data_IF_099362478892
#
_entry.id   IF_099362478892
#
_cell.length_a   1.000
_cell.length_b   1.000
_cell.length_c   1.000
_cell.angle_alpha   90.00
_cell.angle_beta   90.00
_cell.angle_gamma   90.00
#
_symmetry.space_group_name_H-M   'P 1'
#
loop_
_entity.id
_entity.type
_entity.pdbx_description
1 polymer ?
#
# COMPACT_ATOMS: atom_id res chain seq x y z
N UNK A 1 3.44 -0.89 14.03
CA UNK A 1 4.42 -0.87 13.94
C UNK A 1 5.46 -0.15 14.73
N UNK A 2 6.51 -0.58 14.94
CA UNK A 2 8.05 -0.09 15.41
C UNK A 2 7.84 1.47 14.61
N UNK A 3 7.66 2.34 15.21
CA UNK A 3 8.12 3.42 14.12
C UNK A 3 9.71 3.80 15.32
N UNK A 4 10.27 3.57 13.82
CA UNK A 4 11.58 3.89 14.04
C UNK A 4 12.37 5.52 14.74
N UNK A 5 13.26 5.17 15.27
CA UNK A 5 13.85 6.74 16.00
C UNK A 5 13.83 7.75 15.48
N UNK A 6 13.87 7.56 14.17
CA UNK A 6 14.02 9.17 13.26
C UNK A 6 12.15 9.39 13.23
N UNK A 7 11.59 8.38 12.97
CA UNK A 7 9.86 8.38 12.79
C UNK A 7 9.37 8.80 13.78
N UNK A 8 10.09 8.58 15.19
CA UNK A 8 8.72 9.35 16.39
C UNK A 8 9.46 10.55 16.63
N UNK A 9 11.02 10.50 16.54
CA UNK A 9 11.83 12.57 16.48
C UNK A 9 10.87 13.06 15.72
N UNK A 10 10.64 12.73 14.33
CA UNK A 10 9.87 13.78 13.43
C UNK A 10 8.30 13.95 13.72
N UNK A 11 8.15 13.13 14.89
CA UNK A 11 6.17 13.31 15.29
C UNK A 11 6.55 14.33 16.45
N UNK A 12 7.43 13.71 17.17
CA UNK A 12 7.81 14.96 18.28
C UNK A 12 8.46 15.86 17.98
N UNK A 13 8.96 16.26 17.35
CA UNK A 13 9.47 17.92 16.54
C UNK A 13 8.43 18.66 16.10
N UNK A 14 7.22 18.18 15.51
CA UNK A 14 6.15 18.82 15.78
C UNK A 14 5.31 19.88 16.77
N UNK A 15 4.95 19.11 17.87
CA UNK A 15 5.39 19.82 19.32
C UNK A 15 6.18 20.88 19.25
N UNK A 16 7.66 20.79 19.16
CA UNK A 16 8.79 21.77 18.80
C UNK A 16 8.52 22.96 18.16
N UNK A 17 8.22 23.02 17.19
CA UNK A 17 8.41 23.64 15.34
C UNK A 17 7.60 25.21 16.11
N UNK A 18 6.92 25.23 16.95
CA UNK A 18 6.05 26.31 17.25
C UNK A 18 4.75 26.29 16.75
N UNK A 19 4.00 27.49 17.39
CA UNK A 19 2.30 26.97 16.93
C UNK A 19 1.79 27.30 15.80
N UNK A 20 2.03 27.83 14.83
CA UNK A 20 1.75 28.14 13.68
C UNK A 20 1.92 26.52 12.69
N UNK A 21 2.92 25.86 13.10
CA UNK A 21 3.34 24.29 12.42
C UNK A 21 2.90 23.60 12.75
N UNK A 22 2.58 23.17 14.31
CA UNK A 22 1.58 21.83 15.06
C UNK A 22 0.38 22.47 14.28
N UNK A 23 -0.43 23.86 14.25
CA UNK A 23 -2.14 24.38 14.31
C UNK A 23 -2.25 23.86 12.43
N UNK A 24 -1.07 23.98 11.71
CA UNK A 24 -1.31 23.57 10.42
C UNK A 24 -1.17 22.25 9.95
N UNK A 25 -0.48 21.22 10.93
CA UNK A 25 -1.06 20.07 10.79
C UNK A 25 -2.09 19.46 11.58
N UNK A 26 -2.14 19.78 12.67
CA UNK A 26 -3.62 19.79 12.91
C UNK A 26 -4.63 19.80 12.23
N UNK A 27 -5.09 21.35 11.71
CA UNK A 27 -6.19 21.28 10.39
C UNK A 27 -6.14 20.59 9.11
N UNK A 28 -4.77 20.31 9.23
CA UNK A 28 -4.80 19.41 7.08
C UNK A 28 -4.10 17.69 7.10
N UNK A 29 -3.48 17.72 8.92
CA UNK A 29 -3.27 16.06 8.84
C UNK A 29 -4.19 15.16 9.26
N UNK A 30 -5.15 16.01 10.34
CA UNK A 30 -6.14 14.66 10.80
C UNK A 30 -7.18 14.42 9.56
N UNK A 31 -7.42 15.22 8.68
CA UNK A 31 -8.99 14.42 7.99
C UNK A 31 -7.85 12.99 7.00
N UNK A 32 -6.44 13.49 6.57
CA UNK A 32 -5.85 12.57 5.86
C UNK A 32 -5.63 11.27 6.88
N UNK A 33 -5.52 11.46 8.45
CA UNK A 33 -4.96 10.28 9.48
C UNK A 33 -6.66 9.49 8.92
N UNK A 34 -7.62 10.06 9.55
CA UNK A 34 -8.81 9.64 9.77
C UNK A 34 -9.15 8.90 8.25
N UNK A 35 -9.78 9.73 7.23
CA UNK A 35 -10.53 9.07 6.34
C UNK A 35 -9.38 7.58 5.88
N UNK A 36 -8.14 8.42 6.06
CA UNK A 36 -7.48 7.19 4.87
C UNK A 36 -6.45 6.33 5.27
N UNK A 37 -6.20 6.70 7.10
CA UNK A 37 -4.62 5.92 7.85
C UNK A 37 -3.55 6.27 6.92
N UNK A 38 -3.53 7.59 6.67
CA UNK A 38 -2.14 7.89 6.19
C UNK A 38 -1.11 8.32 7.62
N UNK A 39 -0.13 7.83 7.47
CA UNK A 39 0.86 7.90 8.36
C UNK A 39 1.51 9.18 8.95
N UNK A 40 1.84 9.99 9.91
CA UNK A 40 2.36 11.09 9.80
C UNK A 40 3.37 11.90 9.22
N UNK A 41 4.39 10.31 8.99
CA UNK A 41 5.72 10.81 8.55
C UNK A 41 5.86 10.34 7.20
N UNK A 42 5.49 10.07 5.87
CA UNK A 42 5.42 10.53 5.03
C UNK A 42 4.83 12.02 4.57
N UNK A 43 3.52 12.32 5.34
CA UNK A 43 2.92 13.66 5.45
C UNK A 43 4.29 14.88 5.43
N UNK A 44 4.79 14.47 6.80
CA UNK A 44 5.89 16.05 7.15
C UNK A 44 6.63 15.06 5.99
N UNK A 45 7.55 14.10 5.86
CA UNK A 45 8.34 14.18 4.79
C UNK A 45 8.61 15.02 3.67
N UNK A 46 7.63 14.86 3.27
CA UNK A 46 6.66 15.49 2.48
C UNK A 46 7.03 16.78 2.36
N UNK A 47 5.95 17.59 3.23
CA UNK A 47 5.84 19.26 3.19
C UNK A 47 7.18 19.77 3.64
N UNK A 48 8.03 19.24 4.79
CA UNK A 48 9.15 19.29 4.96
C UNK A 48 10.05 19.35 3.70
N UNK A 49 10.35 18.10 2.77
CA UNK A 49 10.91 18.44 1.20
C UNK A 49 10.76 19.82 0.89
N UNK A 50 9.12 20.17 0.15
CA UNK A 50 8.98 21.03 -0.03
C UNK A 50 9.16 22.28 0.36
N UNK A 51 9.43 22.30 1.78
CA UNK A 51 10.49 23.52 2.20
C UNK A 51 12.06 23.40 2.07
N UNK A 52 12.45 22.79 1.83
CA UNK A 52 13.66 23.07 1.04
C UNK A 52 14.75 21.87 1.91
N UNK A 53 14.47 21.12 2.44
CA UNK A 53 14.91 19.56 3.15
C UNK A 53 14.87 18.62 2.34
N UNK A 54 16.41 18.04 2.52
CA UNK A 54 16.75 16.86 1.88
C UNK A 54 16.35 15.76 2.64
N UNK A 55 16.20 14.69 2.28
CA UNK A 55 15.26 13.55 2.84
C UNK A 55 16.60 13.22 4.02
N UNK A 56 17.78 12.81 3.42
CA UNK A 56 19.31 12.40 4.08
C UNK A 56 19.31 13.87 5.35
N UNK A 57 18.69 15.22 5.55
CA UNK A 57 19.13 15.88 6.00
C UNK A 57 17.74 15.97 7.21
N UNK A 58 16.56 15.90 6.63
CA UNK A 58 15.20 15.43 7.51
C UNK A 58 15.20 14.18 8.72
N UNK A 59 16.41 13.33 8.31
CA UNK A 59 16.69 12.30 9.52
C UNK A 59 17.76 12.19 9.73
N UNK A 60 18.38 13.14 9.88
CA UNK A 60 19.93 13.35 10.77
C UNK A 60 19.24 14.81 11.29
N UNK A 61 18.66 15.60 11.05
CA UNK A 61 18.36 16.66 11.89
C UNK A 61 17.01 16.22 12.99
N UNK A 62 16.54 15.47 12.48
CA UNK A 62 15.31 14.24 13.67
C UNK A 62 16.28 13.98 14.72
N UNK A 63 17.83 13.12 14.41
CA UNK A 63 18.57 12.74 15.73
C UNK A 63 19.04 13.68 16.28
N UNK A 64 19.35 15.32 15.41
CA UNK A 64 20.42 16.38 15.91
C UNK A 64 19.63 17.18 17.38
N UNK A 65 18.44 17.44 17.06
CA UNK A 65 17.07 17.77 18.39
C UNK A 65 16.30 18.85 17.46
N UNK A 66 15.12 19.10 18.62
CA UNK A 66 14.42 20.12 17.80
C UNK A 66 14.82 21.50 17.46
N UNK A 67 15.72 22.00 18.23
CA UNK A 67 16.32 23.11 17.96
C UNK A 67 17.14 23.51 17.19
N UNK A 68 17.69 22.41 16.76
CA UNK A 68 18.26 22.11 15.30
C UNK A 68 17.62 22.18 13.81
N UNK A 69 16.64 21.62 14.48
CA UNK A 69 15.21 21.23 13.33
C UNK A 69 14.89 22.83 12.54
N UNK A 70 14.35 23.49 14.12
CA UNK A 70 13.83 25.01 14.10
C UNK A 70 14.82 25.86 13.27
N UNK A 71 16.04 25.66 14.32
CA UNK A 71 17.01 26.64 13.47
C UNK A 71 16.96 26.54 11.86
N UNK A 72 16.80 24.56 11.60
CA UNK A 72 17.45 24.63 10.27
C UNK A 72 16.34 25.07 9.11
N UNK A 73 15.26 25.44 9.48
CA UNK A 73 13.78 25.74 8.60
C UNK A 73 14.04 27.32 8.63
N UNK A 74 14.60 27.59 10.31
CA UNK A 74 14.45 29.20 9.73
C UNK A 74 16.10 30.25 9.24
N UNK A 75 16.74 28.91 8.65
CA UNK A 75 17.66 29.10 8.21
C UNK A 75 17.35 29.10 6.48
N UNK A 76 16.39 28.24 6.31
CA UNK A 76 15.70 27.78 5.03
C UNK A 76 14.82 29.12 4.46
N UNK A 77 14.51 30.11 5.38
CA UNK A 77 13.49 30.93 5.46
C UNK A 77 12.05 30.30 5.74
N UNK A 78 11.96 29.20 6.33
CA UNK A 78 10.27 28.53 6.27
C UNK A 78 9.82 29.30 7.07
N UNK A 79 10.89 29.28 8.47
CA UNK A 79 10.17 29.58 10.05
C UNK A 79 10.05 31.55 10.42
N UNK A 80 10.86 31.88 9.16
CA UNK A 80 11.37 33.59 9.32
C UNK A 80 10.84 34.41 8.07
N UNK A 81 9.99 35.38 9.02
CA UNK A 81 9.10 36.62 8.33
C UNK A 81 8.43 36.52 6.91
N UNK A 82 7.96 35.48 6.41
CA UNK A 82 7.24 35.31 5.53
C UNK A 82 5.79 34.21 5.50
N UNK A 83 5.01 33.97 6.87
CA UNK A 83 4.55 33.48 7.51
C UNK A 83 3.61 32.94 6.03
N UNK A 84 3.22 33.65 4.96
CA UNK A 84 2.52 33.62 3.71
C UNK A 84 2.87 32.56 2.88
N UNK A 85 4.55 32.75 2.46
CA UNK A 85 5.05 31.52 1.91
C UNK A 85 5.19 30.39 2.70
N UNK A 86 5.46 30.60 4.04
CA UNK A 86 5.18 29.09 4.48
C UNK A 86 3.45 28.39 4.59
N UNK A 87 2.70 29.16 4.43
CA UNK A 87 1.31 28.66 4.81
C UNK A 87 0.84 28.17 3.29
N UNK A 88 1.37 28.92 2.30
CA UNK A 88 1.07 28.60 0.68
C UNK A 88 1.91 27.06 0.87
N UNK A 89 3.28 26.95 1.01
CA UNK A 89 3.41 25.33 0.29
C UNK A 89 3.32 24.22 0.97
N UNK A 90 2.83 24.75 2.71
CA UNK A 90 2.30 23.81 3.46
C UNK A 90 0.89 23.17 2.40
N UNK A 91 0.25 24.58 2.47
CA UNK A 91 -1.10 24.24 1.80
C UNK A 91 -1.37 23.58 0.72
N UNK A 92 -0.09 23.55 -0.11
CA UNK A 92 -0.37 23.44 -1.56
C UNK A 92 0.50 22.17 -1.41
N UNK A 93 1.31 21.65 -0.86
CA UNK A 93 1.36 20.08 -0.23
C UNK A 93 -0.07 19.30 0.33
N UNK A 94 -0.46 19.68 1.19
CA UNK A 94 -1.40 19.29 1.52
C UNK A 94 -2.50 19.00 0.87
N UNK A 95 -2.60 19.81 -0.62
CA UNK A 95 -3.89 19.54 -1.53
C UNK A 95 -3.33 18.39 -2.54
N UNK A 96 -1.99 18.73 -2.05
CA UNK A 96 -1.47 17.62 -3.68
C UNK A 96 -1.24 16.43 -2.97
N UNK A 97 -0.73 15.95 -1.73
CA UNK A 97 -0.61 14.57 -0.44
C UNK A 97 -2.51 14.40 -0.73
N UNK A 98 -3.39 15.26 -0.55
CA UNK A 98 -4.64 14.68 -0.55
C UNK A 98 -5.11 14.47 -2.38
N UNK A 99 -4.68 14.68 -3.09
CA UNK A 99 -4.78 14.51 -4.60
C UNK A 99 -4.55 12.80 -4.74
N UNK A 100 -3.13 12.73 -4.26
CA UNK A 100 -2.44 11.48 -4.29
C UNK A 100 -3.47 10.35 -3.53
N UNK A 101 -4.07 10.30 -2.30
CA UNK A 101 -4.96 9.71 -1.88
C UNK A 101 -6.16 9.80 -2.26
N UNK A 102 -7.26 10.83 -3.39
CA UNK A 102 -7.80 10.70 -3.96
C UNK A 102 -7.67 9.46 -5.32
N UNK A 103 -6.72 9.85 -5.52
CA UNK A 103 -6.24 9.05 -6.95
C UNK A 103 -5.89 7.52 -6.99
N UNK A 104 -5.17 6.95 -5.43
CA UNK A 104 -5.38 5.70 -5.11
C UNK A 104 -6.72 5.38 -4.85
N UNK A 105 -7.12 5.95 -3.73
CA UNK A 105 -9.32 5.06 -3.56
C UNK A 105 -9.60 5.24 -5.03
N UNK A 106 -9.71 6.29 -6.06
CA UNK A 106 -10.40 5.79 -7.28
C UNK A 106 -9.76 4.88 -8.53
N UNK A 107 -8.48 4.77 -8.25
CA UNK A 107 -7.96 3.65 -9.38
C UNK A 107 -7.67 2.54 -8.68
N UNK A 108 -7.34 2.42 -7.11
CA UNK A 108 -7.21 1.02 -6.75
C UNK A 108 -8.36 0.88 -5.18
N UNK A 109 -8.97 1.39 -5.22
CA UNK A 109 -10.19 1.42 -4.81
C UNK A 109 -9.62 1.52 -2.88
N UNK A 110 -8.09 2.01 -2.45
CA UNK A 110 -7.86 1.92 -1.43
C UNK A 110 -8.18 3.51 0.02
N UNK A 111 -9.38 2.96 -0.07
CA UNK A 111 -10.15 3.96 1.07
C UNK A 111 -9.16 4.42 2.25
N UNK A 112 -8.43 2.70 2.80
CA UNK A 112 -7.56 3.06 4.00
C UNK A 112 -6.00 2.28 3.26
N UNK A 113 -4.82 3.30 3.61
CA UNK A 113 -3.54 3.03 3.15
C UNK A 113 -3.17 2.42 3.53
N UNK A 114 -3.24 1.76 4.84
CA UNK A 114 -2.68 0.58 5.75
C UNK A 114 -2.65 -0.75 5.01
N UNK A 115 -2.85 -1.00 3.82
CA UNK A 115 -2.63 -2.21 3.07
C UNK A 115 -1.62 -1.78 2.37
N UNK A 116 -1.03 -0.29 1.95
CA UNK A 116 0.28 -0.21 0.91
C UNK A 116 1.31 -0.49 2.29
N UNK A 117 2.16 -1.20 1.34
CA UNK A 117 3.55 -1.91 1.60
C UNK A 117 4.25 -0.82 2.65
N UNK A 118 4.43 0.34 1.75
CA UNK A 118 5.50 1.66 1.88
C UNK A 118 4.32 3.03 2.09
N UNK A 119 3.96 3.52 2.29
CA UNK A 119 3.65 4.81 2.54
C UNK A 119 4.64 6.07 1.84
N UNK A 120 5.67 5.48 2.25
CA UNK A 120 6.45 6.23 1.42
C UNK A 120 6.26 6.76 0.03
N UNK A 121 5.91 5.41 -0.57
CA UNK A 121 5.98 5.56 -2.47
C UNK A 121 4.64 7.04 -2.40
N UNK A 122 4.11 7.36 -1.46
CA UNK A 122 2.92 8.60 -2.29
C UNK A 122 3.87 9.70 -1.67
N UNK A 123 5.10 9.77 -1.60
CA UNK A 123 6.19 11.63 -1.49
C UNK A 123 6.61 11.81 -3.18
N UNK A 124 7.04 10.95 -3.94
CA UNK A 124 7.08 10.92 -5.45
C UNK A 124 5.76 11.45 -5.90
N UNK A 125 4.58 10.41 -5.85
CA UNK A 125 3.64 10.81 -6.26
C UNK A 125 2.96 12.33 -6.16
N UNK A 126 3.39 12.49 -4.65
CA UNK A 126 2.39 14.04 -4.01
C UNK A 126 3.32 14.94 -4.80
N UNK A 127 4.62 14.78 -5.11
CA UNK A 127 5.84 15.53 -5.63
C UNK A 127 5.11 16.24 -6.72
N UNK A 128 5.13 15.12 -7.55
CA UNK A 128 4.63 15.39 -9.51
C UNK A 128 3.04 16.23 -9.04
N UNK A 129 2.40 15.69 -8.23
CA UNK A 129 1.65 16.40 -8.22
C UNK A 129 1.20 18.31 -8.26
N UNK A 130 2.35 18.01 -7.23
CA UNK A 130 2.38 19.50 -6.56
C UNK A 130 3.34 20.31 -7.97
N UNK A 131 4.31 19.75 -8.13
CA UNK A 131 5.01 20.23 -8.97
C UNK A 131 4.25 20.92 -11.05
N UNK A 132 3.38 19.95 -10.95
CA UNK A 132 2.44 20.00 -12.16
C UNK A 132 1.24 20.83 -12.17
N UNK A 133 0.72 21.69 -10.82
CA UNK A 133 0.23 22.26 -10.32
C UNK A 133 -1.00 21.61 -10.68
N UNK A 134 -1.60 20.14 -10.47
CA UNK A 134 -2.85 19.43 -10.90
C UNK A 134 -3.90 19.53 -9.49
N UNK A 135 -4.75 20.21 -10.00
CA UNK A 135 -6.15 20.74 -9.44
C UNK A 135 -7.20 19.43 -8.97
N UNK A 136 -7.18 19.08 -10.18
CA UNK A 136 -8.30 17.47 -10.36
C UNK A 136 -7.31 16.70 -10.46
N UNK A 137 -7.96 15.32 -10.09
CA UNK A 137 -7.10 14.07 -10.58
C UNK A 137 -7.64 13.13 -12.05
N UNK A 138 -8.78 14.05 -12.16
CA UNK A 138 -9.76 13.86 -13.36
C UNK A 138 -8.64 14.20 -14.81
N UNK A 139 -7.86 15.07 -14.61
CA UNK A 139 -7.28 15.71 -15.19
C UNK A 139 -5.44 15.00 -15.77
N UNK A 140 -5.58 14.00 -14.95
CA UNK A 140 -4.31 13.34 -14.82
C UNK A 140 -4.27 12.07 -16.07
N UNK A 141 -2.92 11.66 -16.72
CA UNK A 141 -3.04 10.26 -17.05
C UNK A 141 -2.21 9.44 -16.02
N UNK A 142 -3.39 8.45 -15.04
CA UNK A 142 -2.63 7.53 -14.19
C UNK A 142 -1.83 6.36 -14.68
N UNK A 143 -2.21 6.15 -15.78
CA UNK A 143 -1.35 4.34 -15.78
C UNK A 143 0.01 4.79 -15.65
N UNK A 144 1.12 5.40 -15.74
CA UNK A 144 2.25 5.52 -15.37
C UNK A 144 2.89 5.48 -13.95
N UNK A 145 1.79 6.59 -13.51
CA UNK A 145 1.43 6.87 -11.79
C UNK A 145 1.81 4.87 -10.97
N UNK A 146 0.23 4.69 -11.02
CA UNK A 146 -0.48 3.38 -10.93
C UNK A 146 0.43 2.22 -10.89
N UNK A 147 1.14 2.37 -11.99
CA UNK A 147 2.28 0.90 -12.43
C UNK A 147 3.57 1.17 -11.82
N UNK A 148 4.03 2.64 -11.35
CA UNK A 148 4.98 2.45 -10.66
C UNK A 148 4.79 2.26 -9.06
N UNK A 149 3.53 2.87 -8.92
CA UNK A 149 3.19 2.48 -7.53
C UNK A 149 3.49 1.06 -6.91
N UNK A 150 2.44 0.28 -7.96
CA UNK A 150 2.23 -0.80 -8.15
C UNK A 150 3.73 -2.04 -8.15
N UNK A 151 4.54 -1.32 -8.44
CA UNK A 151 6.33 -2.55 -8.59
C UNK A 151 6.93 -1.85 -7.57
N UNK A 152 6.69 -0.05 -7.16
CA UNK A 152 7.81 0.16 -5.98
C UNK A 152 7.35 -0.64 -4.64
N UNK A 153 5.91 -0.77 -4.62
CA UNK A 153 5.52 -1.51 -3.32
C UNK A 153 6.10 -2.83 -3.07
N UNK A 154 5.49 -3.65 -4.51
CA UNK A 154 5.81 -5.11 -4.71
C UNK A 154 7.49 -5.09 -4.88
N UNK A 155 7.98 -4.47 -5.39
CA UNK A 155 9.80 -4.43 -5.20
C UNK A 155 10.67 -4.23 -3.65
N UNK A 156 9.68 -2.76 -3.40
CA UNK A 156 10.09 -2.16 -1.65
C UNK A 156 11.15 -1.82 -1.69
N UNK A 157 10.65 -0.79 -2.61
CA UNK A 157 12.17 0.16 -3.22
C UNK A 157 12.53 0.80 -1.94
N UNK A 158 12.05 1.01 -1.06
CA UNK A 158 12.26 2.26 0.03
C UNK A 158 12.91 1.10 1.79
N UNK A 159 12.57 0.07 1.21
CA UNK A 159 13.21 -0.74 2.21
C UNK A 159 14.51 -0.90 3.10
N UNK A 160 15.57 -0.18 2.37
CA UNK A 160 17.22 0.01 2.00
C UNK A 160 17.25 1.69 1.01
N UNK A 161 18.70 2.47 1.92
CA UNK A 161 19.39 3.87 1.52
C UNK A 161 18.26 4.39 1.30
N UNK A 162 16.77 4.27 2.23
CA UNK A 162 15.21 4.74 1.85
C UNK A 162 15.66 6.48 1.69
N UNK A 163 16.42 7.50 2.10
CA UNK A 163 16.50 8.84 2.33
C UNK A 163 17.30 9.33 1.11
N UNK A 164 17.99 8.76 0.24
CA UNK A 164 18.52 8.49 -0.78
C UNK A 164 18.07 8.25 -2.11
N UNK A 165 17.78 6.78 -1.88
CA UNK A 165 16.36 6.67 -3.07
C UNK A 165 15.07 7.61 -2.99
N UNK A 166 14.37 8.20 -2.04
CA UNK A 166 13.34 8.79 -1.82
C UNK A 166 13.83 9.79 -2.67
N UNK A 167 14.86 10.90 -2.36
CA UNK A 167 15.66 12.30 -2.30
C UNK A 167 15.62 11.67 -3.60
N UNK A 168 16.45 10.93 -4.58
CA UNK A 168 16.39 10.51 -5.94
C UNK A 168 14.92 10.96 -6.73
N UNK A 169 14.07 9.87 -6.64
CA UNK A 169 12.95 9.79 -7.05
C UNK A 169 12.18 11.02 -6.94
N UNK A 170 12.36 11.62 -5.92
CA UNK A 170 11.47 13.26 -5.76
C UNK A 170 12.20 13.99 -6.82
N UNK A 171 13.45 14.00 -7.22
CA UNK A 171 14.36 15.16 -7.83
C UNK A 171 13.95 14.77 -9.21
N UNK A 172 13.83 13.32 -9.72
CA UNK A 172 13.56 12.60 -11.17
C UNK A 172 12.31 13.58 -11.45
N UNK A 173 11.19 13.20 -10.26
CA UNK A 173 9.92 13.94 -10.55
C UNK A 173 9.16 15.37 -10.76
N UNK A 174 10.52 15.77 -10.20
CA UNK A 174 10.58 17.41 -9.83
C UNK A 174 10.02 18.20 -10.98
N UNK A 175 9.02 18.85 -11.65
CA UNK A 175 9.29 19.87 -12.54
C UNK A 175 9.04 18.72 -14.47
N UNK A 176 8.91 17.51 -14.17
CA UNK A 176 8.60 17.02 -15.49
C UNK A 176 7.29 17.45 -16.04
N UNK A 177 7.29 17.48 -17.04
CA UNK A 177 5.85 17.96 -18.11
C UNK A 177 5.17 16.23 -17.80
N UNK A 178 5.40 15.10 -17.85
CA UNK A 178 4.58 13.61 -18.06
C UNK A 178 5.49 12.92 -16.45
N UNK A 179 4.89 11.71 -16.16
CA UNK A 179 5.18 10.66 -15.02
C UNK A 179 6.21 10.11 -15.61
N UNK A 180 8.12 10.22 -15.10
CA UNK A 180 9.03 9.85 -15.52
C UNK A 180 8.61 7.91 -15.19
N UNK A 181 8.25 7.52 -15.48
CA UNK A 181 8.20 6.26 -15.29
C UNK A 181 9.52 5.09 -15.30
N UNK A 182 10.38 5.56 -16.53
CA UNK A 182 11.08 4.89 -17.01
C UNK A 182 12.59 5.00 -16.13
N UNK A 183 12.75 6.16 -15.45
CA UNK A 183 13.40 7.37 -15.04
C UNK A 183 13.59 6.14 -13.80
N UNK A 184 12.24 6.28 -13.13
CA UNK A 184 11.90 5.80 -11.53
C UNK A 184 12.36 4.56 -11.75
N UNK A 185 12.41 3.73 -12.75
CA UNK A 185 12.31 2.29 -12.72
C UNK A 185 13.85 1.71 -12.89
N UNK A 186 14.43 3.13 -13.44
CA UNK A 186 16.04 2.34 -14.08
C UNK A 186 16.84 2.08 -13.00
N UNK A 187 16.89 1.79 -11.33
CA UNK A 187 17.54 1.40 -10.40
C UNK A 187 17.05 0.24 -9.71
N UNK A 188 15.79 -0.40 -10.46
CA UNK A 188 15.06 -1.72 -10.34
C UNK A 188 15.36 -2.79 -11.11
N UNK A 189 16.44 -3.79 -10.09
CA UNK A 189 16.91 -4.46 -11.35
C UNK A 189 15.84 -5.50 -11.57
N UNK A 190 14.99 -5.62 -13.01
CA UNK A 190 14.03 -6.67 -13.36
C UNK A 190 12.76 -6.27 -12.55
N UNK A 191 12.26 -4.85 -13.18
CA UNK A 191 11.07 -4.02 -12.23
C UNK A 191 10.10 -4.86 -12.31
N UNK A 192 9.79 -5.44 -13.33
CA UNK A 192 8.31 -6.02 -14.01
C UNK A 192 8.34 -7.31 -13.22
N UNK A 193 6.62 -7.37 -12.53
CA UNK A 193 6.42 -8.67 -12.17
C UNK A 193 6.15 -9.95 -12.70
N UNK A 194 6.65 -11.14 -12.45
CA UNK A 194 6.22 -11.96 -13.28
C UNK A 194 5.72 -12.93 -12.58
N UNK A 195 4.81 -14.12 -12.99
CA UNK A 195 4.69 -15.39 -12.54
C UNK A 195 4.95 -15.78 -11.21
N UNK A 196 6.59 -16.01 -11.62
CA UNK A 196 7.36 -16.66 -10.63
C UNK A 196 7.30 -15.76 -9.33
N UNK A 197 7.37 -14.74 -9.57
CA UNK A 197 7.43 -13.87 -8.50
C UNK A 197 5.88 -13.35 -7.55
N UNK A 198 4.80 -13.58 -8.14
CA UNK A 198 3.49 -13.83 -7.30
C UNK A 198 3.47 -15.53 -6.82
N UNK A 199 4.07 -16.34 -7.91
CA UNK A 199 3.57 -17.74 -7.01
C UNK A 199 4.39 -17.59 -5.59
N UNK A 200 5.46 -16.88 -5.35
CA UNK A 200 6.38 -17.09 -3.96
C UNK A 200 5.68 -16.70 -2.85
N UNK A 201 4.69 -16.26 -3.16
CA UNK A 201 3.46 -15.69 -2.17
C UNK A 201 2.44 -17.16 -1.93
N UNK A 202 2.71 -18.26 -2.52
CA UNK A 202 1.92 -19.80 -1.68
C UNK A 202 3.45 -19.76 -0.91
N UNK A 203 4.02 -19.83 -0.85
CA UNK A 203 5.36 -20.16 0.44
C UNK A 203 5.90 -18.96 1.42
N UNK A 204 4.64 -17.85 1.40
CA UNK A 204 4.75 -16.62 2.68
C UNK A 204 3.53 -16.51 3.16
N UNK A 205 3.78 -16.60 4.33
CA UNK A 205 2.58 -15.90 5.26
C UNK A 205 1.83 -14.71 5.13
N UNK A 206 1.24 -14.57 3.61
CA UNK A 206 0.81 -13.40 3.32
C UNK A 206 0.48 -12.15 4.64
N UNK A 207 -0.57 -12.85 5.62
CA UNK A 207 -0.79 -12.51 7.11
C UNK A 207 0.30 -11.01 8.01
N UNK A 208 1.67 -11.60 7.20
CA UNK A 208 2.81 -11.00 8.18
C UNK A 208 3.34 -9.87 7.54
N UNK A 209 4.13 -9.69 7.51
CA UNK A 209 4.68 -7.93 7.13
C UNK A 209 5.63 -8.64 5.67
N UNK A 210 6.23 -9.51 5.92
CA UNK A 210 7.05 -9.61 4.47
C UNK A 210 5.62 -10.08 3.45
N UNK A 211 4.47 -10.76 3.96
CA UNK A 211 3.31 -10.95 3.03
C UNK A 211 2.57 -9.31 2.33
N UNK A 212 2.85 -8.52 3.14
CA UNK A 212 2.03 -7.54 3.14
C UNK A 212 2.22 -7.20 1.37
N UNK A 213 3.10 -7.53 0.23
CA UNK A 213 3.09 -6.85 -0.89
C UNK A 213 2.06 -7.58 -1.49
N UNK A 214 1.86 -8.98 -1.33
CA UNK A 214 1.29 -10.06 -1.78
C UNK A 214 -0.39 -9.81 -1.32
N UNK A 215 -1.01 -9.32 -0.41
CA UNK A 215 -1.74 -9.16 0.02
C UNK A 215 -2.32 -7.77 -0.66
N UNK A 216 -1.43 -6.60 -0.69
CA UNK A 216 -1.90 -5.48 -1.53
C UNK A 216 -1.88 -5.82 -2.52
N UNK A 217 -1.53 -6.31 -3.58
CA UNK A 217 -1.94 -6.60 -5.19
C UNK A 217 -3.18 -7.74 -4.74
N UNK A 218 -3.63 -8.35 -4.19
CA UNK A 218 -4.61 -9.31 -3.87
C UNK A 218 -5.72 -8.34 -3.44
N UNK A 219 -5.60 -7.63 -2.97
CA UNK A 219 -6.68 -6.39 -2.82
C UNK A 219 -6.93 -5.73 -4.21
N UNK A 220 -5.87 -5.13 -4.83
CA UNK A 220 -6.11 -4.28 -6.13
C UNK A 220 -6.70 -5.42 -6.99
N UNK A 221 -6.30 -6.76 -7.11
CA UNK A 221 -6.82 -7.40 -8.29
C UNK A 221 -8.67 -7.88 -8.22
N UNK A 222 -9.06 -7.72 -6.91
CA UNK A 222 -10.19 -8.10 -6.15
C UNK A 222 -10.90 -6.44 -6.79
N UNK A 223 -10.25 -5.60 -6.25
CA UNK A 223 -11.36 -4.42 -7.06
C UNK A 223 -11.58 -4.15 -8.04
N UNK A 224 -10.41 -4.04 -9.35
CA UNK A 224 -10.34 -4.49 -10.61
C UNK A 224 -11.53 -5.32 -11.36
N UNK A 225 -11.57 -6.24 -10.66
CA UNK A 225 -12.86 -7.95 -10.87
C UNK A 225 -14.18 -7.52 -10.31
N UNK A 226 -14.21 -6.21 -9.99
CA UNK A 226 -15.37 -5.97 -9.51
C UNK A 226 -15.81 -6.96 -8.15
N UNK A 227 -15.39 -7.51 -7.27
CA UNK A 227 -15.35 -8.70 -6.32
C UNK A 227 -16.39 -7.78 -5.24
N UNK A 228 -17.24 -8.93 -4.74
CA UNK A 228 -17.80 -8.33 -3.56
C UNK A 228 -17.15 -9.16 -2.38
N UNK A 229 -18.09 -8.75 -1.39
CA UNK A 229 -17.41 -9.18 0.04
C UNK A 229 -18.15 -10.70 0.70
N UNK A 230 -19.16 -11.32 -0.55
CA UNK A 230 -20.02 -12.19 -0.54
C UNK A 230 -21.07 -12.42 -0.08
N UNK A 231 -21.33 -11.37 0.64
CA UNK A 231 -22.19 -10.80 1.18
C UNK A 231 -22.97 -9.59 0.24
N UNK A 232 -22.64 -9.79 -1.32
CA UNK A 232 -23.05 -8.82 -2.45
C UNK A 232 -22.92 -7.31 -2.30
N UNK A 233 -21.75 -6.63 -1.40
CA UNK A 233 -21.41 -5.69 -1.25
C UNK A 233 -19.89 -5.66 -1.66
N UNK A 234 -19.85 -5.08 -2.85
CA UNK A 234 -18.18 -5.18 -3.60
C UNK A 234 -17.06 -4.03 -2.54
N UNK A 235 -16.04 -4.88 -2.58
CA UNK A 235 -14.91 -4.74 -1.89
C UNK A 235 -14.67 -3.52 -1.48
N UNK A 236 -14.57 -2.56 -3.04
CA UNK A 236 -14.46 -1.32 -2.44
C UNK A 236 -14.88 -0.27 -2.30
N UNK A 237 -15.98 -0.58 -2.04
CA UNK A 237 -17.61 -0.17 -0.81
C UNK A 237 -17.18 -0.64 0.61
N UNK A 238 -16.52 -1.37 1.17
CA UNK A 238 -15.91 -0.97 2.48
C UNK A 238 -14.61 -0.95 2.66
N UNK A 239 -15.03 -0.22 4.23
CA UNK A 239 -13.72 -0.19 5.20
C UNK A 239 -12.81 -1.28 5.53
N UNK A 240 -11.88 -1.39 5.60
CA UNK A 240 -10.69 -2.56 5.86
C UNK A 240 -10.88 -3.51 7.04
N UNK A 241 -11.53 -2.48 8.14
CA UNK A 241 -12.16 -3.30 9.02
C UNK A 241 -13.50 -4.21 9.19
N UNK A 242 -14.14 -3.86 8.36
CA UNK A 242 -15.43 -4.83 7.71
C UNK A 242 -15.15 -5.93 7.26
N UNK A 243 -13.80 -6.01 6.75
CA UNK A 243 -13.20 -6.85 5.86
C UNK A 243 -12.71 -7.88 6.85
N UNK A 244 -12.50 -9.30 6.51
CA UNK A 244 -11.58 -10.42 7.10
C UNK A 244 -10.93 -11.05 5.97
N UNK A 245 -9.53 -11.10 6.71
CA UNK A 245 -8.58 -12.03 5.44
C UNK A 245 -9.39 -13.63 5.83
N UNK A 246 -9.87 -13.95 4.86
CA UNK A 246 -10.41 -15.47 4.72
C UNK A 246 -9.79 -16.68 4.56
N UNK A 247 -9.31 -17.82 5.08
CA UNK A 247 -8.72 -18.38 4.34
C UNK A 247 -9.83 -19.80 3.85
N UNK A 248 -9.49 -19.57 2.64
CA UNK A 248 -10.42 -20.40 2.47
C UNK A 248 -10.70 -22.15 2.36
N UNK A 249 -9.75 -22.45 2.49
CA UNK A 249 -9.46 -23.23 3.13
C UNK A 249 -9.19 -23.23 4.49
N UNK A 250 -10.16 -23.46 5.38
CA UNK A 250 -9.83 -22.74 6.87
C UNK A 250 -8.73 -22.75 7.73
N UNK A 251 -7.91 -22.35 8.37
CA UNK A 251 -7.07 -23.24 9.08
C UNK A 251 -7.53 -24.30 9.90
N UNK A 252 -8.38 -24.34 10.91
CA UNK A 252 -8.50 -25.34 11.88
C UNK A 252 -9.21 -26.54 10.22
N UNK A 253 -10.17 -26.19 9.48
CA UNK A 253 -10.08 -27.83 8.39
C UNK A 253 -8.72 -28.33 8.10
N UNK A 254 -7.47 -27.59 8.06
CA UNK A 254 -6.56 -28.13 7.55
C UNK A 254 -5.38 -28.51 8.31
N UNK A 255 -5.45 -28.01 9.70
CA UNK A 255 -4.64 -28.21 11.23
C UNK A 255 -5.73 -29.64 11.50
N UNK A 256 -6.60 -30.27 10.79
CA UNK A 256 -6.91 -31.67 10.93
C UNK A 256 -6.39 -32.76 10.63
N UNK A 257 -5.67 -32.15 8.96
CA UNK A 257 -5.23 -32.89 7.86
C UNK A 257 -4.05 -33.47 8.26
N UNK A 258 -3.85 -34.57 7.39
CA UNK A 258 -2.07 -34.79 7.45
C UNK A 258 -1.30 -33.63 6.04
N UNK A 259 -1.82 -33.34 5.72
CA UNK A 259 -1.02 -32.81 4.52
C UNK A 259 -0.78 -31.40 5.13
N UNK A 260 -0.54 -31.17 6.30
CA UNK A 260 0.34 -29.48 7.36
C UNK A 260 1.44 -29.98 7.82
N UNK A 261 2.96 -29.05 6.65
CA UNK A 261 4.03 -29.11 7.71
C UNK A 261 3.83 -28.69 9.17
N UNK A 262 5.11 -30.28 9.83
CA UNK A 262 4.95 -29.82 11.37
C UNK A 262 5.98 -28.62 11.62
N UNK A 263 7.22 -28.23 10.99
CA UNK A 263 7.69 -27.19 10.90
C UNK A 263 6.71 -25.78 11.17
N UNK A 264 7.17 -25.06 12.13
CA UNK A 264 6.12 -24.21 12.62
C UNK A 264 5.97 -23.17 11.30
N UNK A 265 7.17 -22.69 10.91
CA UNK A 265 6.90 -21.76 9.81
C UNK A 265 6.56 -22.45 8.47
N UNK A 266 6.98 -23.36 8.43
CA UNK A 266 6.71 -23.68 6.80
C UNK A 266 4.91 -23.86 7.25
N UNK A 267 4.55 -24.70 8.29
CA UNK A 267 3.18 -24.65 8.54
C UNK A 267 2.17 -23.04 8.57
N UNK A 268 2.77 -22.25 9.01
CA UNK A 268 2.28 -20.85 8.75
C UNK A 268 1.97 -20.33 7.12
N UNK A 269 3.44 -20.16 6.49
CA UNK A 269 3.00 -20.48 5.09
C UNK A 269 2.45 -21.26 4.36
N UNK A 270 2.26 -22.35 4.46
CA UNK A 270 1.82 -23.49 3.81
C UNK A 270 -0.04 -22.90 3.67
N UNK A 271 -0.76 -23.03 5.04
CA UNK A 271 -1.75 -22.28 5.26
C UNK A 271 -2.49 -20.93 4.93
N UNK A 272 -1.31 -19.88 5.09
CA UNK A 272 -1.63 -18.40 4.79
C UNK A 272 -0.97 -18.04 3.70
N UNK A 273 -1.06 -18.72 2.61
CA UNK A 273 -0.12 -18.56 1.17
C UNK A 273 -1.29 -17.73 0.65
N UNK A 274 -0.84 -16.82 -0.46
CA UNK A 274 -1.25 -16.22 -1.26
C UNK A 274 -2.85 -17.20 -1.68
N UNK A 275 -2.99 -18.20 -2.34
CA UNK A 275 -4.14 -18.89 -2.71
C UNK A 275 -4.69 -19.21 -2.12
N UNK A 276 -4.75 -19.45 -1.13
CA UNK A 276 -5.40 -19.02 0.48
C UNK A 276 -6.58 -18.41 0.92
N UNK A 277 -5.63 -17.15 0.38
CA UNK A 277 -6.26 -15.80 1.43
C UNK A 277 -7.21 -15.27 0.60
N UNK A 278 -8.62 -14.61 0.75
CA UNK A 278 -9.30 -13.82 0.48
C UNK A 278 -9.81 -12.52 1.29
N UNK A 279 -10.23 -11.79 0.99
CA UNK A 279 -11.07 -10.38 1.43
C UNK A 279 -12.60 -10.79 1.31
N UNK A 280 -13.63 -10.91 2.91
CA UNK A 280 -14.79 -10.97 2.39
C UNK A 280 -15.32 -10.57 4.16
N UNK A 281 -16.82 -10.19 3.93
CA UNK A 281 -17.53 -9.48 5.33
C UNK A 281 -16.57 -10.50 6.23
N UNK A 282 -16.61 -9.62 7.55
CA UNK A 282 -15.96 -10.05 8.74
C UNK A 282 -17.10 -10.65 9.41
N UNK A 283 -18.13 -10.32 9.18
CA UNK A 283 -18.89 -11.18 9.93
C UNK A 283 -19.48 -12.90 9.06
N UNK A 284 -19.71 -12.94 8.02
CA UNK A 284 -20.08 -14.04 7.08
C UNK A 284 -18.49 -15.03 7.57
N UNK A 285 -17.12 -14.48 7.47
CA UNK A 285 -16.05 -14.98 8.25
C UNK A 285 -16.04 -16.08 9.21
N UNK A 286 -16.55 -15.15 10.44
CA UNK A 286 -17.10 -16.04 11.48
C UNK A 286 -18.20 -16.92 11.30
N UNK A 287 -19.26 -16.78 10.31
CA UNK A 287 -20.34 -17.33 10.40
C UNK A 287 -19.84 -18.95 9.60
N UNK A 288 -18.40 -18.79 8.53
CA UNK A 288 -18.48 -20.14 7.78
C UNK A 288 -17.13 -20.59 8.69
N UNK A 289 -16.55 -20.29 9.77
CA UNK A 289 -15.30 -20.74 10.78
C UNK A 289 -14.86 -21.68 10.18
N UNK A 290 -14.67 -22.96 10.52
CA UNK A 290 -13.94 -24.14 10.27
C UNK A 290 -14.35 -25.21 8.95
N UNK A 291 -15.30 -25.10 8.30
CA UNK A 291 -16.51 -25.47 7.28
C UNK A 291 -15.51 -25.91 6.42
N UNK A 292 -15.52 -27.04 5.29
CA UNK A 292 -14.99 -27.33 4.20
C UNK A 292 -15.43 -27.01 3.45
N UNK A 293 -14.45 -26.57 2.23
CA UNK A 293 -14.42 -25.59 1.28
C UNK A 293 -15.84 -26.53 0.45
N UNK A 294 -16.19 -27.49 0.50
CA UNK A 294 -16.70 -28.09 -0.40
C UNK A 294 -17.94 -27.73 0.11
N UNK A 295 -18.00 -27.92 0.86
CA UNK A 295 -19.85 -27.68 1.19
C UNK A 295 -19.86 -26.04 1.39
N UNK A 296 -19.41 -25.05 2.02
CA UNK A 296 -19.55 -23.84 1.91
C UNK A 296 -19.46 -22.89 0.29
N UNK A 297 -18.59 -23.17 -0.23
CA UNK A 297 -18.15 -22.30 -1.75
C UNK A 297 -19.47 -22.43 -2.77
N UNK A 298 -19.75 -23.29 -2.95
CA UNK A 298 -21.27 -23.95 -3.96
C UNK A 298 -22.32 -22.57 -3.58
N UNK A 299 -22.59 -22.20 -2.45
CA UNK A 299 -23.11 -20.88 -1.58
C UNK A 299 -22.99 -19.72 -2.40
N UNK A 300 -21.75 -19.45 -2.84
CA UNK A 300 -21.20 -18.74 -3.03
C UNK A 300 -20.91 -18.31 -4.91
N UNK A 301 -21.18 -19.37 -5.96
CA UNK A 301 -20.53 -19.53 -7.17
C UNK A 301 -20.38 -18.15 -7.55
N UNK A 302 -21.20 -17.06 -7.36
CA UNK A 302 -21.11 -16.12 -8.50
C UNK A 302 -19.79 -15.11 -8.18
N UNK A 303 -20.16 -15.00 -6.69
CA UNK A 303 -18.59 -14.32 -5.85
C UNK A 303 -17.43 -14.81 -6.14
N UNK A 304 -17.20 -16.59 -6.38
CA UNK A 304 -16.06 -16.91 -6.48
C UNK A 304 -15.43 -16.67 -7.40
N UNK A 305 -15.58 -16.52 -8.33
CA UNK A 305 -14.96 -16.11 -9.90
C UNK A 305 -14.44 -15.24 -10.01
N UNK A 306 -15.13 -14.00 -8.78
CA UNK A 306 -14.10 -13.06 -9.11
C UNK A 306 -13.71 -12.61 -7.72
N UNK A 307 -13.24 -13.71 -7.23
CA UNK A 307 -11.98 -14.14 -6.02
C UNK A 307 -11.08 -14.90 -6.52
N UNK A 308 -10.94 -15.01 -8.21
CA UNK A 308 -10.03 -16.07 -8.91
C UNK A 308 -10.05 -17.51 -8.29
N UNK A 309 -11.26 -17.94 -7.47
CA UNK A 309 -11.25 -18.92 -6.49
C UNK A 309 -11.75 -20.15 -7.95
N UNK A 310 -10.94 -21.26 -8.50
CA UNK A 310 -11.10 -21.96 -9.84
C UNK A 310 -12.84 -22.83 -9.43
N UNK A 311 -13.63 -22.85 -10.30
CA UNK A 311 -14.76 -23.36 -9.96
C UNK A 311 -14.84 -24.80 -10.24
N UNK A 312 -13.57 -25.00 -10.96
CA UNK A 312 -13.42 -26.93 -11.02
C UNK A 312 -13.34 -27.20 -9.81
N UNK A 313 -14.65 -27.96 -9.23
CA UNK A 313 -14.79 -28.43 -8.16
C UNK A 313 -13.55 -29.67 -7.44
N UNK A 314 -13.37 -30.18 -8.32
CA UNK A 314 -12.24 -31.32 -8.08
C UNK A 314 -10.97 -31.15 -7.20
N UNK A 315 -10.77 -29.74 -7.57
CA UNK A 315 -9.75 -29.13 -6.99
C UNK A 315 -9.82 -28.20 -5.30
N UNK A 316 -11.46 -28.76 -4.98
CA UNK A 316 -11.53 -28.04 -3.75
C UNK A 316 -11.48 -29.17 -2.43
N UNK A 317 -10.63 -30.25 -2.62
CA UNK A 317 -10.09 -31.51 -2.09
C UNK A 317 -9.05 -31.21 -1.64
N UNK A 318 -8.94 -31.90 -0.39
CA UNK A 318 -7.57 -31.97 0.84
C UNK A 318 -6.37 -31.90 0.30
N UNK A 319 -6.03 -33.01 -0.77
CA UNK A 319 -5.07 -33.74 -1.46
C UNK A 319 -4.83 -32.73 -2.80
N UNK A 320 -5.31 -31.67 -3.01
CA UNK A 320 -5.27 -30.66 -4.00
C UNK A 320 -5.20 -29.53 -3.84
N UNK A 321 -4.60 -29.23 -2.95
CA UNK A 321 -5.12 -27.71 -1.78
C UNK A 321 -3.78 -27.06 -2.44
N UNK A 322 -2.82 -27.35 -2.74
CA UNK A 322 -1.49 -26.98 -3.53
C UNK A 322 -1.80 -26.52 -4.93
N UNK A 323 -2.45 -27.57 -5.37
CA UNK A 323 -2.85 -27.34 -6.75
C UNK A 323 -3.85 -26.46 -6.99
N UNK A 324 -4.74 -26.40 -5.68
CA UNK A 324 -5.71 -25.28 -6.11
C UNK A 324 -5.20 -23.66 -5.57
N UNK A 325 -4.09 -23.41 -4.73
CA UNK A 325 -3.45 -22.39 -4.47
C UNK A 325 -2.67 -22.12 -5.74
N UNK A 326 -2.16 -22.89 -6.84
CA UNK A 326 -1.48 -22.02 -7.74
C UNK A 326 -2.35 -22.27 -8.92
N UNK A 327 -3.49 -22.91 -9.27
CA UNK A 327 -4.38 -22.69 -9.96
C UNK A 327 -5.11 -21.01 -9.70
N UNK A 328 -4.95 -20.79 -8.25
CA UNK A 328 -5.83 -19.51 -8.06
C UNK A 328 -4.69 -18.41 -8.60
N UNK A 329 -3.58 -18.64 -8.19
CA UNK A 329 -2.62 -17.71 -7.99
C UNK A 329 -2.09 -17.27 -9.73
N UNK A 330 -1.88 -18.12 -10.62
CA UNK A 330 -2.34 -17.91 -11.93
C UNK A 330 -3.32 -17.12 -12.49
N UNK A 331 -4.46 -17.33 -12.21
CA UNK A 331 -6.30 -16.51 -12.33
C UNK A 331 -5.70 -14.76 -11.93
N UNK A 332 -5.00 -14.72 -10.13
CA UNK A 332 -4.98 -13.73 -9.71
C UNK A 332 -3.51 -12.70 -10.84
N UNK A 333 -2.84 -13.86 -11.26
CA UNK A 333 -1.70 -13.10 -12.07
C UNK A 333 -1.78 -12.20 -13.35
N UNK A 334 -2.56 -12.94 -14.17
CA UNK A 334 -3.55 -13.15 -15.58
C UNK A 334 -4.65 -11.54 -15.62
N UNK A 335 -4.70 -11.71 -14.28
CA UNK A 335 -5.59 -10.06 -14.31
C UNK A 335 -4.86 -9.02 -14.18
N UNK A 336 -4.23 -9.06 -12.82
CA UNK A 336 -3.15 -7.98 -12.53
C UNK A 336 -2.38 -7.96 -13.90
N UNK A 337 -1.98 -8.54 -14.63
CA UNK A 337 -1.46 -8.62 -15.56
C UNK A 337 -1.93 -7.84 -16.50
N UNK A 338 -3.11 -7.80 -16.87
CA UNK A 338 -4.13 -6.98 -18.01
C UNK A 338 -4.73 -5.88 -16.80
N UNK A 339 -4.43 -5.71 -16.16
CA UNK A 339 -4.81 -3.95 -15.65
C UNK A 339 -3.73 -3.25 -15.35
N UNK A 340 -2.72 -4.12 -15.31
CA UNK A 340 -1.28 -3.11 -15.15
C UNK A 340 -0.10 -3.85 -15.92
N UNK A 341 -0.23 -3.60 -17.41
CA UNK A 341 0.83 -3.81 -18.42
C UNK A 341 1.99 -3.79 -18.41
N UNK A 342 2.20 -2.52 -17.40
CA UNK A 342 3.67 -1.98 -17.83
C UNK A 342 4.14 -2.23 -16.34
N UNK A 343 3.54 -2.79 -15.29
CA UNK A 343 4.02 -3.78 -14.02
C UNK A 343 4.05 -5.09 -14.25
N UNK A 344 3.50 -5.67 -15.33
CA UNK A 344 3.88 -6.84 -15.07
C UNK A 344 4.29 -7.68 -16.33
N UNK A 345 4.91 -8.68 -15.98
CA UNK A 345 5.37 -9.52 -17.32
C UNK A 345 5.06 -10.97 -17.51
#
# INVERSE_FOLDING_TARGET
MRIGGVELQISLLTGHIGGDFSRLVQENYSPLRDDYSLDLVPFLRFIISNLGLKQTDISRVARESPEIFRRRLERAGVLGKQPSRFNEVFNKSSKAMRLTLELLKSELGLRNISLLPSQLTLIPIATYLYYKDVNSIKSLDTEEIINWLIIANFRGIYTSRTDTKLQRDIDIVKGTKEFPLNELLNEIRSPKITLSNLMRGNNINVLRKAGQPYLFLLYVALVKEKADDWNGALIRSRNLDELAKHHIFPREYLEESNIVPDEPREKESFISGLGNITFINKQLNAEIGGSDPREYLYNYKESIEKHFIPSDTSIWELDKFEQFKEKRVRKIFEALKRHFPLAFS
#
